data_IF_023166770782
#
_entry.id   IF_023166770782
#
_cell.length_a   1.000
_cell.length_b   1.000
_cell.length_c   1.000
_cell.angle_alpha   90.00
_cell.angle_beta   90.00
_cell.angle_gamma   90.00
#
_symmetry.space_group_name_H-M   'P 1'
#
loop_
_entity.id
_entity.type
_entity.pdbx_description
1 polymer ?
#
# COMPACT_ATOMS: atom_id res chain seq x y z
N UNK A 1 -21.93 -34.52 -5.83
CA UNK A 1 -20.34 -33.74 -5.65
C UNK A 1 -19.61 -35.64 -5.63
N UNK A 2 -19.34 -36.55 -6.69
CA UNK A 2 -18.20 -37.46 -6.62
C UNK A 2 -17.55 -37.74 -5.92
N UNK A 3 -18.16 -38.36 -4.66
CA UNK A 3 -16.94 -39.14 -3.33
C UNK A 3 -16.00 -40.10 -4.35
N UNK A 4 -14.80 -39.20 -5.25
CA UNK A 4 -13.85 -40.05 -5.29
C UNK A 4 -13.20 -40.45 -4.30
N UNK A 5 -12.79 -42.01 -3.88
CA UNK A 5 -12.31 -42.85 -2.85
C UNK A 5 -10.85 -42.62 -3.26
N UNK A 6 -10.48 -42.41 -1.88
CA UNK A 6 -8.54 -41.30 -1.94
C UNK A 6 -8.35 -42.63 -1.56
N UNK A 7 -7.06 -43.08 -2.54
CA UNK A 7 -6.76 -44.16 -2.52
C UNK A 7 -5.33 -44.45 -1.42
N UNK A 8 -5.93 -45.16 -0.19
CA UNK A 8 -5.18 -45.02 0.96
C UNK A 8 -3.43 -45.37 0.45
N UNK A 9 -3.62 -45.89 -0.12
CA UNK A 9 -1.79 -46.35 -0.44
C UNK A 9 -0.98 -45.06 -0.55
N UNK A 10 -1.13 -43.99 -1.33
CA UNK A 10 -1.36 -42.97 -2.32
C UNK A 10 -0.92 -41.77 -0.83
N UNK A 11 -1.86 -41.87 -0.16
CA UNK A 11 -2.20 -41.01 1.05
C UNK A 11 -0.80 -41.29 2.05
N UNK A 12 -0.85 -42.66 2.02
CA UNK A 12 0.56 -42.55 3.06
C UNK A 12 1.79 -42.65 2.61
N UNK A 13 1.74 -42.90 0.90
CA UNK A 13 2.89 -42.42 0.31
C UNK A 13 3.52 -41.21 0.84
N UNK A 14 2.32 -39.93 -0.22
CA UNK A 14 2.60 -38.80 0.25
C UNK A 14 2.47 -38.14 1.74
N UNK A 15 2.17 -39.08 2.66
CA UNK A 15 1.91 -38.56 3.96
C UNK A 15 4.03 -38.96 4.82
N UNK A 16 4.46 -39.85 3.85
CA UNK A 16 5.91 -40.33 4.10
C UNK A 16 6.68 -39.19 3.13
N UNK A 17 6.43 -38.63 1.89
CA UNK A 17 7.02 -38.26 1.56
C UNK A 17 7.18 -36.49 1.94
N UNK A 18 6.14 -35.95 2.79
CA UNK A 18 5.94 -34.71 3.38
C UNK A 18 6.81 -34.74 4.78
N UNK A 19 6.89 -36.04 5.56
CA UNK A 19 7.85 -35.82 6.62
C UNK A 19 9.16 -35.94 5.76
N UNK A 20 9.38 -36.49 4.98
CA UNK A 20 11.02 -36.04 4.51
C UNK A 20 11.26 -35.26 4.11
N UNK A 21 10.25 -34.26 3.39
CA UNK A 21 10.74 -33.34 2.63
C UNK A 21 10.70 -31.99 4.22
N UNK A 22 10.16 -32.05 5.14
CA UNK A 22 10.25 -31.31 6.48
C UNK A 22 11.31 -31.84 6.96
N UNK A 23 11.91 -32.92 7.03
CA UNK A 23 13.08 -33.22 8.02
C UNK A 23 14.26 -32.60 6.50
N UNK A 24 14.12 -32.60 5.73
CA UNK A 24 14.96 -32.13 4.87
C UNK A 24 15.29 -30.74 4.90
N UNK A 25 14.23 -30.15 4.30
CA UNK A 25 14.12 -28.80 4.14
C UNK A 25 13.46 -27.99 5.52
N UNK A 26 13.25 -28.26 6.62
CA UNK A 26 12.86 -27.91 7.94
C UNK A 26 11.07 -28.15 7.92
N UNK A 27 10.50 -27.68 8.88
CA UNK A 27 8.86 -27.87 9.38
C UNK A 27 8.59 -26.69 8.66
N UNK A 28 7.12 -26.77 7.69
CA UNK A 28 6.29 -25.94 7.04
C UNK A 28 6.92 -25.44 5.90
N UNK A 29 7.97 -26.67 5.46
CA UNK A 29 8.56 -26.40 4.41
C UNK A 29 7.24 -27.14 2.82
N UNK A 30 6.70 -27.78 3.49
CA UNK A 30 5.04 -27.91 2.60
C UNK A 30 4.31 -28.26 3.37
N UNK A 31 2.88 -27.65 3.44
CA UNK A 31 1.45 -27.77 3.95
C UNK A 31 0.51 -27.61 2.74
N UNK A 32 -0.63 -28.65 3.89
CA UNK A 32 -2.09 -29.08 2.76
C UNK A 32 -2.54 -27.55 2.97
N UNK A 33 -3.01 -26.79 2.34
CA UNK A 33 -3.83 -25.59 2.05
C UNK A 33 -5.04 -25.84 2.43
N UNK A 34 -5.72 -26.56 2.91
CA UNK A 34 -7.24 -26.38 3.23
C UNK A 34 -6.26 -26.53 4.94
N UNK A 35 -5.46 -27.19 5.46
CA UNK A 35 -4.81 -27.06 6.96
C UNK A 35 -4.75 -25.60 7.27
N UNK A 36 -4.30 -24.55 6.72
CA UNK A 36 -4.62 -23.26 7.06
C UNK A 36 -5.55 -22.35 6.01
N UNK A 37 -6.46 -22.48 6.15
CA UNK A 37 -7.84 -21.88 5.17
C UNK A 37 -7.87 -20.89 5.87
N UNK A 38 -7.72 -20.82 7.28
CA UNK A 38 -7.52 -19.11 7.58
C UNK A 38 -6.14 -18.18 7.75
N UNK A 39 -5.76 -18.39 6.30
CA UNK A 39 -4.52 -17.20 6.64
C UNK A 39 -4.98 -15.61 6.50
N UNK A 40 -5.34 -15.66 8.24
CA UNK A 40 -5.12 -13.97 7.86
C UNK A 40 -4.16 -13.08 7.48
N UNK A 41 -4.31 -12.84 6.23
CA UNK A 41 -3.27 -11.72 5.74
C UNK A 41 -2.71 -10.66 6.47
N UNK A 42 -1.98 -10.69 7.36
CA UNK A 42 -1.22 -9.52 8.61
C UNK A 42 -1.15 -8.21 7.66
N UNK A 43 -1.63 -7.16 8.15
CA UNK A 43 -1.82 -5.98 7.25
C UNK A 43 -1.17 -4.98 7.91
N UNK A 44 -0.35 -3.59 7.70
CA UNK A 44 -0.44 -2.40 7.99
C UNK A 44 -1.82 -1.14 7.32
N UNK A 45 -2.67 -0.77 8.38
CA UNK A 45 -2.83 0.28 8.21
C UNK A 45 -2.35 1.15 7.02
N UNK A 46 -3.08 1.69 5.97
CA UNK A 46 -2.73 3.15 4.91
C UNK A 46 -2.90 4.20 5.75
N UNK A 47 -3.93 4.07 6.73
CA UNK A 47 -4.16 5.57 7.64
C UNK A 47 -5.54 6.00 7.03
N UNK A 48 -5.78 5.84 5.70
CA UNK A 48 -7.35 5.83 5.52
C UNK A 48 -7.96 4.76 5.06
N UNK A 49 -9.39 4.63 5.08
CA UNK A 49 -10.07 3.17 5.56
C UNK A 49 -10.76 3.25 4.39
N UNK A 50 -10.95 3.92 3.57
CA UNK A 50 -11.51 3.69 2.03
C UNK A 50 -10.29 3.33 1.13
N UNK A 51 -9.45 3.51 1.87
CA UNK A 51 -8.23 2.96 0.81
C UNK A 51 -7.51 1.37 1.56
N UNK A 52 -7.37 1.02 2.64
CA UNK A 52 -7.44 -0.26 3.03
C UNK A 52 -8.60 -0.99 3.29
N UNK A 53 -10.01 -0.49 2.73
CA UNK A 53 -10.89 -1.10 2.38
C UNK A 53 -11.34 -1.61 0.79
N UNK A 54 -10.48 -0.75 0.31
CA UNK A 54 -10.60 -0.88 -1.24
C UNK A 54 -9.60 -2.14 -1.20
N UNK A 55 -8.43 -2.27 -0.75
CA UNK A 55 -7.27 -3.20 -0.63
C UNK A 55 -7.71 -4.56 -0.39
N UNK A 56 -8.85 -5.15 0.14
CA UNK A 56 -9.73 -6.38 0.91
C UNK A 56 -8.97 -6.67 1.31
N UNK A 57 -8.58 -6.47 2.26
CA UNK A 57 -7.71 -6.96 3.42
C UNK A 57 -7.34 -6.43 4.39
N UNK A 58 -7.85 -5.04 4.67
CA UNK A 58 -7.93 -4.11 5.66
C UNK A 58 -6.64 -3.11 5.74
N UNK A 59 -5.59 -3.33 4.60
CA UNK A 59 -4.45 -2.44 4.70
C UNK A 59 -3.79 -2.69 3.40
N UNK A 60 -1.85 -2.61 3.71
CA UNK A 60 -1.11 -3.38 2.82
C UNK A 60 -0.27 -4.39 3.53
N UNK A 61 -0.75 -5.42 2.82
CA UNK A 61 -0.29 -6.87 3.33
C UNK A 61 1.52 -7.22 3.46
N UNK A 62 1.47 -7.62 4.82
CA UNK A 62 2.95 -7.65 5.28
C UNK A 62 3.70 -9.23 4.37
N UNK A 63 4.71 -8.90 4.71
CA UNK A 63 5.45 -9.95 3.78
C UNK A 63 6.18 -9.44 2.32
N UNK A 64 5.57 -8.38 1.47
CA UNK A 64 5.22 -8.28 0.29
C UNK A 64 5.32 -7.13 -0.49
N UNK A 65 5.89 -7.08 -2.09
CA UNK A 65 6.47 -5.82 -2.29
C UNK A 65 4.70 -5.36 -2.58
N UNK A 66 5.39 -3.67 -2.49
CA UNK A 66 3.36 -3.03 -2.79
C UNK A 66 4.37 -1.87 -3.91
N UNK A 67 3.73 -1.41 -5.08
CA UNK A 67 4.20 -0.14 -6.41
C UNK A 67 3.10 0.62 -5.60
N UNK A 68 3.65 2.06 -5.49
CA UNK A 68 2.74 2.92 -5.90
C UNK A 68 3.22 3.67 -6.28
N UNK A 69 2.53 4.11 -7.80
CA UNK A 69 3.01 4.85 -8.75
C UNK A 69 1.79 5.77 -9.29
N UNK A 70 2.45 6.93 -10.36
CA UNK A 70 1.38 8.02 -10.90
C UNK A 70 2.14 9.04 -11.16
N UNK A 71 1.57 9.77 -11.19
CA UNK A 71 1.86 11.36 -11.99
C UNK A 71 2.89 12.36 -10.87
N UNK A 72 3.60 12.68 -11.10
CA UNK A 72 4.27 13.86 -10.43
C UNK A 72 3.06 14.22 -9.43
N UNK A 73 3.89 14.59 -7.79
CA UNK A 73 2.68 15.82 -6.70
C UNK A 73 1.47 15.14 -7.08
N UNK A 74 0.82 14.00 -7.30
CA UNK A 74 0.11 12.95 -7.16
C UNK A 74 -0.19 12.71 -5.77
N UNK A 75 0.47 12.69 -5.08
CA UNK A 75 0.47 12.32 -3.47
C UNK A 75 1.31 10.81 -3.32
N UNK A 76 1.64 10.63 -3.95
CA UNK A 76 2.57 9.13 -3.60
C UNK A 76 2.76 8.93 -2.56
N UNK A 77 4.02 9.88 -2.13
CA UNK A 77 4.95 9.93 -0.93
C UNK A 77 4.07 10.10 0.36
N UNK A 78 3.15 11.15 0.50
CA UNK A 78 1.86 10.92 0.75
C UNK A 78 1.35 9.96 1.21
N UNK A 79 1.08 8.98 0.63
CA UNK A 79 0.49 7.99 0.99
C UNK A 79 1.22 6.39 1.51
N UNK A 80 3.09 6.78 1.14
CA UNK A 80 3.94 5.59 1.47
C UNK A 80 4.04 6.75 3.19
N UNK A 81 4.46 7.63 3.76
CA UNK A 81 3.97 8.24 4.46
C UNK A 81 3.67 7.86 5.77
N UNK A 82 2.24 8.16 5.44
CA UNK A 82 1.28 7.59 5.98
C UNK A 82 0.81 6.30 6.47
N UNK A 83 1.66 5.46 5.91
CA UNK A 83 1.68 3.74 5.91
C UNK A 83 2.92 3.33 6.91
N UNK A 84 3.72 4.45 6.62
CA UNK A 84 5.35 5.04 8.23
C UNK A 84 4.40 4.91 9.45
N UNK A 85 3.63 6.40 9.19
CA UNK A 85 2.94 6.38 10.61
C UNK A 85 2.50 5.53 11.45
N UNK A 86 1.41 4.47 10.54
CA UNK A 86 0.64 3.95 11.34
C UNK A 86 1.43 2.41 11.52
N UNK A 87 2.58 2.21 11.11
CA UNK A 87 3.25 1.23 11.78
C UNK A 87 4.16 1.45 12.72
N UNK A 88 4.75 2.53 12.87
CA UNK A 88 5.38 3.18 14.43
C UNK A 88 3.88 3.36 15.07
N UNK A 89 2.98 3.74 14.52
CA UNK A 89 1.38 3.53 15.66
C UNK A 89 1.51 2.36 16.46
N UNK A 90 1.37 1.28 15.63
CA UNK A 90 1.49 -0.06 16.49
C UNK A 90 2.84 -0.73 16.91
N UNK A 91 3.71 -0.12 16.57
CA UNK A 91 5.03 -0.07 17.85
C UNK A 91 6.04 -1.00 16.54
N UNK A 92 5.82 -0.59 15.34
CA UNK A 92 6.60 -0.84 14.25
C UNK A 92 7.65 -0.11 13.78
N UNK A 93 8.59 -0.64 13.32
CA UNK A 93 10.04 0.44 12.77
C UNK A 93 9.65 0.22 11.25
N UNK A 94 10.30 1.52 10.85
CA UNK A 94 10.17 1.77 9.85
C UNK A 94 11.48 2.37 9.03
N UNK A 95 11.65 2.27 7.74
CA UNK A 95 13.15 3.00 7.27
C UNK A 95 12.29 3.67 5.54
N UNK A 96 13.25 4.75 5.35
CA UNK A 96 12.86 5.22 4.46
C UNK A 96 14.36 5.20 3.76
N UNK A 97 14.30 4.99 2.04
CA UNK A 97 15.27 5.40 1.50
C UNK A 97 15.07 5.93 0.64
N UNK A 98 15.47 7.55 0.93
CA UNK A 98 15.24 8.56 0.41
C UNK A 98 16.48 8.54 -1.11
N UNK A 99 16.27 8.46 -2.01
CA UNK A 99 17.13 8.37 -3.37
C UNK A 99 16.66 9.64 -4.15
N UNK A 100 15.69 10.29 -3.98
CA UNK A 100 14.93 12.01 -4.90
C UNK A 100 16.32 12.74 -3.72
N UNK A 101 16.62 12.53 -2.74
CA UNK A 101 16.99 13.77 -1.75
C UNK A 101 15.58 14.60 -1.02
N UNK A 102 14.69 14.45 -1.38
CA UNK A 102 13.09 15.22 -1.52
C UNK A 102 12.76 14.95 -0.02
N UNK A 103 12.97 14.32 1.22
CA UNK A 103 12.48 14.10 2.49
C UNK A 103 12.13 15.57 2.90
N UNK A 104 10.91 15.55 2.83
CA UNK A 104 11.10 16.76 4.27
C UNK A 104 10.61 16.36 5.71
N UNK A 105 11.03 15.77 6.85
CA UNK A 105 11.13 16.35 7.97
C UNK A 105 10.10 16.62 8.90
N UNK A 106 9.31 18.04 9.23
CA UNK A 106 8.33 19.18 9.16
C UNK A 106 6.95 18.00 8.58
N UNK A 107 6.90 17.82 7.40
CA UNK A 107 6.03 17.45 6.60
C UNK A 107 5.68 15.68 7.30
N UNK A 108 6.65 15.39 7.00
CA UNK A 108 6.56 13.84 7.37
C UNK A 108 6.19 13.65 9.22
N UNK A 109 6.72 14.58 9.61
CA UNK A 109 5.99 14.97 11.56
C UNK A 109 4.55 15.40 11.54
N UNK A 110 4.00 16.37 10.42
CA UNK A 110 2.53 16.88 10.25
C UNK A 110 1.97 15.72 10.28
N UNK A 111 2.00 14.68 9.42
CA UNK A 111 1.50 13.13 8.67
C UNK A 111 1.43 12.41 10.15
N UNK A 112 2.31 12.63 11.21
CA UNK A 112 2.45 11.58 12.41
C UNK A 112 3.42 10.36 12.62
N UNK A 113 4.67 11.00 11.23
CA UNK A 113 5.91 9.87 11.74
C UNK A 113 6.24 10.31 12.50
N UNK A 114 6.84 9.38 13.97
CA UNK A 114 7.74 9.79 14.53
C UNK A 114 9.21 9.94 13.83
N UNK A 115 9.93 10.85 13.75
CA UNK A 115 11.03 10.95 12.57
C UNK A 115 12.10 10.68 13.73
N UNK A 116 11.91 10.96 14.57
CA UNK A 116 13.10 10.35 15.81
C UNK A 116 13.72 8.91 15.61
N UNK A 117 12.93 8.13 15.62
CA UNK A 117 12.76 6.46 15.30
C UNK A 117 12.45 5.96 13.72
N UNK A 118 12.88 7.15 12.95
CA UNK A 118 12.29 6.68 10.96
C UNK A 118 14.14 6.34 11.13
N UNK A 119 14.52 5.58 10.17
CA UNK A 119 15.64 5.62 9.76
C UNK A 119 15.63 5.87 8.37
N UNK A 120 16.64 6.95 8.09
CA UNK A 120 16.52 7.40 6.69
C UNK A 120 18.14 6.93 5.93
N UNK A 121 17.88 6.42 4.79
CA UNK A 121 19.16 6.30 4.20
C UNK A 121 19.22 7.35 2.39
N UNK A 122 19.70 7.99 2.47
CA UNK A 122 20.36 8.74 1.49
C UNK A 122 21.53 8.35 0.34
N UNK A 123 21.47 7.12 -0.45
CA UNK A 123 22.59 6.57 -1.46
C UNK A 123 22.66 7.18 -2.52
N UNK A 124 24.09 7.01 -2.77
CA UNK A 124 24.47 7.79 -4.23
C UNK A 124 24.19 6.80 -5.52
N UNK A 125 23.43 5.58 -5.22
CA UNK A 125 23.59 4.68 -6.54
C UNK A 125 22.34 3.99 -6.13
N UNK A 126 21.96 3.28 -7.44
CA UNK A 126 20.70 2.53 -7.04
C UNK A 126 20.98 0.96 -6.44
N UNK A 127 22.15 0.47 -6.85
CA UNK A 127 23.09 -0.36 -6.17
C UNK A 127 22.71 -0.82 -4.48
N UNK A 128 23.53 0.53 -4.11
CA UNK A 128 23.41 1.04 -2.69
C UNK A 128 22.21 0.86 -2.21
N UNK A 129 21.07 1.60 -2.56
CA UNK A 129 20.08 1.62 -1.88
C UNK A 129 19.10 0.16 -2.31
N UNK A 130 19.22 -0.32 -2.87
CA UNK A 130 18.97 -1.70 -3.10
C UNK A 130 19.49 -2.85 -2.21
N UNK A 131 20.99 -2.53 -1.95
CA UNK A 131 21.79 -3.46 -0.71
C UNK A 131 21.25 -2.99 0.66
N UNK A 132 21.15 -1.31 0.69
CA UNK A 132 20.57 -1.42 2.42
C UNK A 132 19.57 -1.79 2.39
N UNK A 133 18.72 -1.50 1.39
CA UNK A 133 17.02 -2.65 1.61
C UNK A 133 17.10 -4.13 1.74
N UNK A 134 18.30 -4.53 1.29
CA UNK A 134 18.20 -6.05 1.22
C UNK A 134 18.91 -6.22 2.47
N UNK A 135 19.75 -5.38 3.52
CA UNK A 135 20.11 -5.72 4.84
C UNK A 135 19.08 -5.09 5.49
N UNK A 136 18.51 -4.36 5.48
CA UNK A 136 17.61 -4.12 6.47
C UNK A 136 16.19 -4.77 6.91
N UNK A 137 15.52 -5.47 5.41
CA UNK A 137 14.72 -6.87 5.16
C UNK A 137 15.08 -8.12 6.06
N UNK A 138 16.70 -8.13 5.55
CA UNK A 138 17.13 -9.45 6.07
C UNK A 138 17.27 -9.49 7.79
N UNK A 139 17.39 -8.30 8.63
CA UNK A 139 17.99 -7.99 9.92
C UNK A 139 16.33 -8.97 10.97
N UNK A 140 15.07 -8.72 9.79
CA UNK A 140 13.78 -9.14 10.87
C UNK A 140 13.33 -7.72 11.88
N UNK A 141 14.30 -7.31 11.44
CA UNK A 141 13.70 -5.84 12.17
C UNK A 141 12.86 -4.67 11.71
N UNK A 142 12.64 -4.77 10.69
CA UNK A 142 11.88 -3.70 10.25
C UNK A 142 10.43 -4.10 9.87
N UNK A 143 9.64 -3.34 9.99
CA UNK A 143 7.91 -3.63 9.18
C UNK A 143 7.82 -2.89 8.19
N UNK A 144 8.17 -1.66 7.69
CA UNK A 144 8.42 -1.32 6.10
C UNK A 144 9.64 -0.44 6.18
N UNK A 145 9.82 -0.68 4.93
CA UNK A 145 10.80 0.22 3.96
C UNK A 145 10.24 0.54 3.14
N UNK A 146 10.46 1.96 2.74
CA UNK A 146 9.64 2.87 1.62
C UNK A 146 10.89 3.66 0.60
N UNK A 147 10.87 2.99 -0.61
CA UNK A 147 11.77 3.70 -1.66
C UNK A 147 11.55 4.89 -2.31
N UNK A 148 11.73 5.71 -2.80
CA UNK A 148 11.27 7.11 -2.97
C UNK A 148 12.25 7.47 -3.76
N UNK A 149 12.67 7.46 -5.34
CA UNK A 149 12.06 6.85 -5.61
C UNK A 149 12.39 6.20 -7.09
N UNK A 150 11.93 4.78 -7.40
CA UNK A 150 12.69 4.20 -8.51
C UNK A 150 13.44 4.54 -9.60
N UNK A 151 13.21 5.81 -10.01
CA UNK A 151 13.09 6.26 -10.93
C UNK A 151 14.67 7.17 -10.70
N UNK A 152 14.62 7.46 -9.71
CA UNK A 152 16.18 8.16 -8.79
C UNK A 152 17.18 7.10 -8.70
N UNK A 153 16.92 5.63 -9.05
CA UNK A 153 17.97 4.89 -8.68
C UNK A 153 18.80 4.18 -10.05
N UNK A 154 19.72 5.56 -10.09
CA UNK A 154 20.14 5.16 -11.29
C UNK A 154 21.60 4.05 -11.04
N UNK A 155 21.85 3.36 -11.81
CA UNK A 155 23.05 2.10 -11.45
C UNK A 155 24.44 2.84 -11.61
N UNK A 156 25.00 2.60 -10.70
CA UNK A 156 26.61 2.92 -10.65
C UNK A 156 27.18 2.98 -11.91
N UNK A 157 27.13 1.95 -13.27
CA UNK A 157 28.16 2.25 -14.67
C UNK A 157 27.27 3.43 -14.68
N UNK A 158 26.13 3.95 -14.56
CA UNK A 158 25.54 5.04 -15.39
C UNK A 158 26.35 6.24 -14.93
N UNK A 159 26.19 6.12 -13.75
CA UNK A 159 26.63 7.76 -12.77
C UNK A 159 28.23 7.76 -13.20
N UNK A 160 28.96 6.67 -13.29
CA UNK A 160 30.70 6.63 -13.89
C UNK A 160 30.77 6.57 -15.27
N UNK A 161 29.88 6.85 -16.07
CA UNK A 161 30.06 6.72 -17.25
C UNK A 161 30.30 8.20 -17.87
N UNK A 162 30.30 8.67 -19.20
CA UNK A 162 30.52 9.43 -19.72
C UNK A 162 29.16 10.05 -19.77
N UNK A 163 28.74 11.82 -20.09
CA UNK A 163 27.72 11.93 -20.68
C UNK A 163 27.22 11.76 -22.21
N UNK A 164 26.27 11.49 -22.62
CA UNK A 164 25.88 10.50 -23.52
C UNK A 164 26.09 9.91 -24.12
N UNK A 165 26.64 8.49 -22.93
CA UNK A 165 26.36 7.51 -23.22
C UNK A 165 25.38 6.60 -23.19
N UNK A 166 25.58 5.33 -23.74
CA UNK A 166 24.39 5.10 -24.04
C UNK A 166 23.60 3.55 -22.91
N UNK A 167 23.02 4.16 -22.02
CA UNK A 167 23.04 2.89 -20.62
C UNK A 167 21.83 2.53 -21.08
N UNK A 168 21.54 1.64 -22.40
CA UNK A 168 20.06 0.93 -22.09
C UNK A 168 19.59 0.01 -21.33
N UNK A 169 18.83 -0.01 -20.47
CA UNK A 169 18.42 -1.34 -19.52
C UNK A 169 19.24 -1.77 -18.48
N UNK A 170 20.36 -0.96 -18.19
CA UNK A 170 20.88 -1.16 -17.20
C UNK A 170 19.73 -1.11 -15.64
N UNK A 171 18.71 0.04 -16.08
CA UNK A 171 18.11 0.19 -14.29
C UNK A 171 17.17 -1.07 -14.53
N UNK A 172 16.72 -1.71 -15.76
CA UNK A 172 15.99 -2.78 -15.62
C UNK A 172 16.29 -4.19 -15.18
N UNK A 173 17.31 -3.83 -15.50
CA UNK A 173 18.33 -5.24 -14.73
C UNK A 173 18.80 -4.93 -13.38
N UNK A 174 19.21 -4.05 -12.76
CA UNK A 174 19.46 -3.76 -11.86
C UNK A 174 18.25 -4.47 -10.99
N UNK A 175 16.74 -3.68 -11.04
CA UNK A 175 15.34 -3.85 -10.55
C UNK A 175 15.52 -5.35 -10.68
N UNK A 176 15.53 -6.23 -11.74
CA UNK A 176 15.29 -7.35 -11.61
C UNK A 176 16.12 -8.46 -11.24
N UNK A 177 17.19 -7.71 -10.66
CA UNK A 177 17.99 -8.91 -10.05
C UNK A 177 17.69 -8.57 -8.51
N UNK A 178 17.80 -6.84 -8.09
CA UNK A 178 17.45 -6.85 -7.38
C UNK A 178 15.95 -7.79 -6.01
N UNK A 179 14.95 -7.66 -7.03
CA UNK A 179 13.60 -8.08 -7.00
C UNK A 179 13.81 -9.53 -6.98
N UNK A 180 14.30 -9.91 -7.24
CA UNK A 180 14.87 -11.57 -7.46
C UNK A 180 15.47 -12.17 -5.63
N UNK A 181 16.10 -11.49 -5.31
CA UNK A 181 17.35 -11.17 -4.12
C UNK A 181 15.68 -10.64 -2.98
N UNK A 182 15.51 -10.19 -2.78
CA UNK A 182 14.36 -8.95 -2.42
C UNK A 182 13.29 -9.82 -1.32
N UNK A 183 12.04 -10.14 -2.50
CA UNK A 183 11.39 -10.97 -2.56
C UNK A 183 11.10 -12.46 -1.62
N UNK A 184 11.95 -13.12 -1.46
CA UNK A 184 12.49 -14.36 -0.55
C UNK A 184 12.63 -13.49 0.75
N UNK A 185 13.55 -12.70 0.84
CA UNK A 185 13.92 -12.19 2.23
C UNK A 185 12.66 -11.31 2.82
N UNK A 186 11.74 -10.85 2.33
CA UNK A 186 10.59 -9.74 2.41
C UNK A 186 9.36 -10.86 2.77
N UNK A 187 9.42 -11.80 2.57
CA UNK A 187 8.46 -13.03 2.73
C UNK A 187 8.53 -13.54 3.89
N UNK A 188 9.97 -13.96 4.36
CA UNK A 188 10.29 -14.37 5.57
C UNK A 188 10.14 -13.38 6.58
N UNK A 189 10.85 -12.23 6.55
CA UNK A 189 10.86 -11.02 7.57
C UNK A 189 9.88 -10.87 8.10
N UNK A 190 8.65 -10.96 7.12
CA UNK A 190 7.49 -10.29 7.22
C UNK A 190 7.00 -8.74 6.88
N UNK A 191 7.93 -7.98 6.55
CA UNK A 191 8.11 -6.70 6.16
C UNK A 191 7.39 -6.26 5.29
N UNK A 192 6.75 -5.38 4.71
CA UNK A 192 6.38 -4.43 3.90
C UNK A 192 7.91 -3.63 3.55
N UNK A 193 7.82 -3.70 1.80
CA UNK A 193 8.91 -2.95 0.87
C UNK A 193 7.53 -2.04 0.36
N UNK A 194 7.67 -1.05 -0.21
CA UNK A 194 6.89 -0.03 -0.63
C UNK A 194 7.95 0.89 -1.75
N UNK A 195 7.45 0.32 -3.21
CA UNK A 195 8.50 1.30 -4.12
C UNK A 195 7.20 2.58 -4.72
N UNK A 196 8.15 3.59 -4.50
CA UNK A 196 7.11 4.82 -5.00
C UNK A 196 8.09 4.85 -6.77
N UNK A 197 6.99 4.81 -7.33
CA UNK A 197 7.33 4.95 -8.90
C UNK A 197 7.05 6.27 -9.76
N UNK A 198 7.67 6.54 -10.87
CA UNK A 198 7.28 7.45 -11.72
C UNK A 198 5.97 7.24 -13.05
N UNK A 199 5.66 7.58 -13.57
CA UNK A 199 4.64 7.09 -14.73
C UNK A 199 5.44 7.83 -16.18
N UNK A 200 5.84 7.23 -17.32
CA UNK A 200 6.78 7.89 -18.35
C UNK A 200 5.51 7.57 -19.63
N UNK A 201 5.63 8.41 -20.54
CA UNK A 201 5.31 7.98 -21.68
C UNK A 201 6.16 7.14 -23.21
N UNK A 202 5.90 5.97 -23.11
CA UNK A 202 6.32 5.46 -24.13
C UNK A 202 5.83 6.16 -25.70
N UNK A 203 7.16 6.47 -26.37
CA UNK A 203 7.01 7.46 -27.70
C UNK A 203 6.38 6.13 -29.08
N UNK A 204 5.68 6.65 -29.42
CA UNK A 204 5.34 5.97 -30.80
C UNK A 204 4.00 4.81 -30.77
N UNK A 205 3.52 4.93 -29.35
CA UNK A 205 2.14 3.64 -28.94
C UNK A 205 0.87 4.60 -29.77
N UNK A 206 0.77 4.45 -31.09
CA UNK A 206 -0.61 4.50 -31.54
C UNK A 206 -1.70 4.40 -30.77
N UNK A 207 -1.81 3.44 -30.41
CA UNK A 207 -2.59 2.60 -29.89
C UNK A 207 -2.40 1.64 -28.61
N UNK A 208 -3.53 1.88 -27.60
CA UNK A 208 -3.72 1.06 -26.35
C UNK A 208 -3.00 2.50 -25.18
N UNK A 209 -2.48 1.90 -23.66
CA UNK A 209 -1.80 2.97 -22.74
C UNK A 209 -0.54 3.11 -23.16
N UNK A 210 0.17 4.28 -23.35
CA UNK A 210 1.06 4.57 -23.28
C UNK A 210 2.03 4.66 -22.01
N UNK A 211 1.08 4.95 -20.92
CA UNK A 211 1.53 5.01 -19.80
C UNK A 211 2.59 3.91 -19.45
N UNK A 212 3.79 3.80 -18.95
CA UNK A 212 4.95 3.07 -18.50
C UNK A 212 5.39 3.80 -16.82
N UNK A 213 6.02 2.81 -16.08
CA UNK A 213 6.22 2.45 -15.11
C UNK A 213 8.52 2.84 -15.15
N UNK A 214 8.78 3.53 -14.72
CA UNK A 214 10.23 3.31 -14.49
C UNK A 214 10.79 1.78 -13.78
N UNK A 215 12.16 1.49 -14.57
CA UNK A 215 12.81 0.23 -13.95
C UNK A 215 12.33 -0.90 -14.81
N UNK A 216 11.47 -0.93 -15.84
CA UNK A 216 11.51 -2.12 -16.14
C UNK A 216 9.69 -2.65 -16.30
N UNK A 217 10.21 -4.23 -16.19
CA UNK A 217 8.55 -4.77 -15.78
C UNK A 217 8.84 -5.66 -14.65
N UNK A 218 9.95 -5.50 -13.62
CA UNK A 218 10.12 -6.54 -12.78
C UNK A 218 8.92 -6.03 -11.69
N UNK A 219 8.75 -5.06 -11.39
CA UNK A 219 7.73 -4.44 -10.42
C UNK A 219 6.65 -5.11 -10.67
N UNK A 220 5.84 -4.93 -11.58
CA UNK A 220 4.69 -5.24 -12.28
C UNK A 220 4.60 -6.58 -12.11
N UNK A 221 5.52 -7.76 -12.33
CA UNK A 221 5.48 -8.93 -11.80
C UNK A 221 5.80 -9.83 -10.45
N UNK A 222 6.80 -8.64 -9.77
CA UNK A 222 7.31 -9.32 -8.28
C UNK A 222 6.18 -8.57 -7.57
N UNK A 223 5.69 -7.30 -7.32
CA UNK A 223 4.97 -6.55 -6.49
C UNK A 223 3.41 -7.30 -6.35
N UNK A 224 2.99 -7.62 -5.22
CA UNK A 224 1.82 -8.16 -5.02
C UNK A 224 0.70 -7.06 -4.84
N UNK A 225 0.96 -6.10 -4.50
CA UNK A 225 -0.29 -5.06 -4.84
C UNK A 225 0.32 -4.00 -5.62
N UNK A 226 -0.53 -3.37 -6.12
CA UNK A 226 0.12 -2.25 -7.21
C UNK A 226 -1.29 -0.90 -7.41
N UNK A 227 -0.85 -0.02 -6.73
CA UNK A 227 -1.83 1.57 -6.63
C UNK A 227 -0.99 2.71 -7.77
N UNK A 228 -2.19 2.95 -8.39
CA UNK A 228 -2.13 4.31 -9.32
C UNK A 228 -2.77 5.14 -8.58
N UNK A 229 -1.73 6.18 -7.95
CA UNK A 229 -2.76 7.50 -7.38
C UNK A 229 -2.44 8.11 -8.41
N UNK A 230 -3.56 9.50 -8.81
CA UNK A 230 -3.73 10.02 -9.36
C UNK A 230 -4.71 11.66 -8.48
N UNK A 231 -4.00 13.00 -9.17
CA UNK A 231 -4.24 13.86 -8.63
C UNK A 231 -5.99 14.63 -9.14
N UNK A 232 -6.92 14.52 -8.42
CA UNK A 232 -7.91 14.98 -9.07
C UNK A 232 -8.43 16.30 -8.90
N UNK A 233 -9.78 16.80 -8.75
CA UNK A 233 -10.11 17.88 -8.29
C UNK A 233 -9.29 19.39 -7.47
N UNK A 234 -8.82 20.10 -7.47
CA UNK A 234 -8.56 21.08 -6.58
C UNK A 234 -9.55 21.26 -5.85
N UNK A 235 -8.85 21.20 -3.96
CA UNK A 235 -10.09 21.87 -3.01
C UNK A 235 -9.08 23.33 -2.64
N UNK A 236 -10.72 24.10 -2.82
CA UNK A 236 -10.31 25.56 -2.60
C UNK A 236 -11.12 26.14 -1.16
N UNK A 237 -9.99 26.53 -0.52
CA UNK A 237 -10.77 27.77 0.54
C UNK A 237 -10.88 29.32 0.45
N UNK A 238 -12.07 29.77 -0.04
CA UNK A 238 -12.32 30.96 -0.99
C UNK A 238 -11.46 30.82 -2.65
N UNK A 239 -10.11 31.80 -2.82
CA UNK A 239 -9.36 31.68 -3.78
C UNK A 239 -8.09 30.77 -3.71
N UNK A 240 -7.77 30.16 -2.83
CA UNK A 240 -6.36 30.04 -2.53
C UNK A 240 -6.92 28.27 -2.28
N UNK A 241 -5.69 27.30 -3.02
CA UNK A 241 -5.83 26.05 -3.65
C UNK A 241 -5.27 25.46 -1.62
N UNK A 242 -5.93 24.90 -0.99
CA UNK A 242 -5.47 24.04 0.39
C UNK A 242 -5.39 22.72 0.18
N UNK A 243 -5.54 22.02 -1.07
CA UNK A 243 -5.53 20.83 -1.20
C UNK A 243 -6.05 19.87 -2.72
N UNK A 244 -6.03 18.34 -2.75
CA UNK A 244 -6.85 17.97 -3.72
C UNK A 244 -7.51 16.57 -3.64
N UNK A 245 -8.55 17.17 -4.06
CA UNK A 245 -9.31 15.50 -4.20
C UNK A 245 -8.33 14.18 -5.09
N UNK A 246 -8.01 12.99 -4.63
CA UNK A 246 -6.79 12.17 -4.84
C UNK A 246 -7.39 10.88 -4.91
N UNK A 247 -7.46 10.61 -6.23
CA UNK A 247 -7.94 9.13 -6.55
C UNK A 247 -6.71 7.79 -6.53
N UNK A 248 -7.30 6.97 -5.80
CA UNK A 248 -6.48 5.86 -5.47
C UNK A 248 -7.24 4.53 -6.55
N UNK A 249 -6.75 3.78 -8.15
CA UNK A 249 -7.02 2.52 -8.14
C UNK A 249 -6.07 1.39 -7.92
N UNK A 250 -6.44 0.71 -7.47
CA UNK A 250 -6.14 -0.75 -6.76
C UNK A 250 -5.37 -1.47 -8.57
N UNK A 251 -4.41 -1.38 -9.19
CA UNK A 251 -4.55 -1.67 -10.61
C UNK A 251 -4.25 -3.38 -10.40
N UNK A 252 -3.23 -3.68 -9.40
CA UNK A 252 -2.73 -5.14 -9.34
C UNK A 252 -3.19 -5.22 -7.93
N UNK A 253 -3.76 -6.69 -7.30
CA UNK A 253 -3.84 -7.45 -5.88
C UNK A 253 -3.45 -8.51 -5.94
N UNK A 254 -3.00 -9.21 -5.10
CA UNK A 254 -2.72 -10.51 -4.77
C UNK A 254 -3.21 -11.21 -4.16
N UNK A 255 -3.87 -11.03 -3.04
CA UNK A 255 -4.16 -11.03 -1.83
C UNK A 255 -6.17 -10.73 -1.00
N UNK A 256 -6.42 -9.93 -2.67
CA UNK A 256 -7.99 -10.08 -2.39
C UNK A 256 -8.44 -9.60 -4.22
N UNK A 257 -9.46 -9.35 -4.76
CA UNK A 257 -10.06 -8.86 -5.91
C UNK A 257 -9.41 -7.19 -6.01
N UNK A 258 -8.74 -6.88 -7.17
CA UNK A 258 -8.13 -6.03 -7.90
C UNK A 258 -9.70 -5.12 -8.40
N UNK A 259 -8.31 -3.52 -8.88
CA UNK A 259 -9.63 -2.84 -9.87
C UNK A 259 -10.44 -2.23 -8.91
N UNK A 260 -10.85 -1.71 -7.10
CA UNK A 260 -11.43 -0.85 -6.51
C UNK A 260 -10.36 0.14 -7.06
N UNK A 261 -11.41 1.34 -6.98
CA UNK A 261 -10.74 2.78 -6.75
C UNK A 261 -11.64 3.29 -5.26
N UNK A 262 -10.94 4.51 -5.43
CA UNK A 262 -11.19 5.24 -4.00
C UNK A 262 -10.80 6.45 -4.31
N UNK A 263 -11.58 7.71 -3.76
CA UNK A 263 -11.03 8.87 -3.61
C UNK A 263 -11.44 9.22 -2.18
N UNK A 264 -10.49 10.39 -1.94
CA UNK A 264 -10.15 11.15 -0.65
C UNK A 264 -9.21 12.40 -0.66
N UNK A 265 -9.39 13.29 0.13
CA UNK A 265 -8.23 14.55 0.10
C UNK A 265 -7.30 14.26 0.82
N UNK A 266 -6.26 14.90 -0.01
CA UNK A 266 -4.66 15.30 0.49
C UNK A 266 -5.26 16.50 0.83
N UNK A 267 -4.50 17.15 2.04
CA UNK A 267 -4.35 18.49 2.32
C UNK A 267 -3.01 18.64 2.34
N UNK A 268 -2.78 20.10 2.01
CA UNK A 268 -1.14 20.35 1.78
C UNK A 268 -0.82 20.72 2.66
N UNK A 269 0.13 20.16 2.98
CA UNK A 269 0.92 20.28 4.82
C UNK A 269 0.55 19.53 5.27
N UNK A 270 -0.76 18.83 5.54
CA UNK A 270 -1.55 17.74 6.37
C UNK A 270 -1.70 16.65 6.29
N UNK A 271 -1.42 15.89 4.84
CA UNK A 271 -2.05 14.61 3.99
C UNK A 271 -3.28 14.37 4.51
N UNK A 272 -3.64 13.18 4.15
CA UNK A 272 -4.75 12.54 3.73
C UNK A 272 -5.90 13.33 5.28
N UNK A 273 -7.11 13.82 4.97
CA UNK A 273 -8.23 14.01 5.29
C UNK A 273 -8.70 12.84 6.11
N UNK A 274 -8.67 12.64 7.57
CA UNK A 274 -9.28 11.40 8.01
C UNK A 274 -10.75 11.89 8.14
N UNK A 275 -11.19 12.78 8.57
CA UNK A 275 -12.59 13.43 8.99
C UNK A 275 -13.17 12.85 7.98
N UNK A 276 -12.44 14.17 7.09
CA UNK A 276 -12.71 13.67 5.34
C UNK A 276 -13.20 12.33 5.01
N UNK A 277 -12.50 11.59 4.60
CA UNK A 277 -12.58 9.78 4.64
C UNK A 277 -13.20 9.34 5.53
N UNK A 278 -13.78 9.20 6.79
CA UNK A 278 -14.51 8.37 7.25
C UNK A 278 -16.27 9.14 7.06
N UNK A 279 -16.15 10.86 6.96
CA UNK A 279 -17.57 11.43 6.43
C UNK A 279 -17.97 10.71 5.18
N UNK A 280 -17.08 10.57 4.08
CA UNK A 280 -17.72 9.96 3.14
C UNK A 280 -18.15 8.57 3.45
N UNK A 281 -16.87 8.01 3.40
CA UNK A 281 -17.33 6.25 3.59
C UNK A 281 -19.07 6.36 4.56
N UNK A 282 -19.19 6.96 5.62
CA UNK A 282 -19.86 6.73 6.85
C UNK A 282 -21.52 7.25 6.35
N UNK A 283 -21.01 8.37 4.96
CA UNK A 283 -22.46 9.09 4.76
C UNK A 283 -22.72 7.78 3.16
N UNK A 284 -22.02 7.08 2.28
CA UNK A 284 -22.03 6.00 1.67
C UNK A 284 -22.83 4.86 2.03
N UNK A 285 -22.28 4.55 3.13
CA UNK A 285 -22.91 3.54 4.09
C UNK A 285 -23.88 3.67 4.98
N UNK A 286 -24.57 4.84 4.90
CA UNK A 286 -25.48 5.14 5.97
C UNK A 286 -25.60 5.04 7.30
N UNK A 287 -23.98 5.35 7.78
CA UNK A 287 -23.67 5.63 9.00
C UNK A 287 -24.76 6.78 9.59
N UNK A 288 -23.80 7.86 8.42
CA UNK A 288 -24.20 8.97 8.74
C UNK A 288 -24.94 9.53 7.45
N UNK A 289 -26.37 10.68 8.11
CA UNK A 289 -27.42 10.74 7.09
C UNK A 289 -26.85 12.17 6.61
N UNK A 290 -27.25 12.14 5.35
CA UNK A 290 -27.37 13.27 4.35
C UNK A 290 -28.80 13.72 3.82
N UNK A 291 -29.25 14.71 4.03
CA UNK A 291 -30.46 15.17 3.59
C UNK A 291 -30.19 17.15 3.11
N UNK A 292 -30.30 17.23 1.53
CA UNK A 292 -29.70 17.98 0.77
C UNK A 292 -28.16 18.66 1.34
N UNK A 293 -28.25 19.53 1.86
CA UNK A 293 -26.31 19.88 2.51
C UNK A 293 -26.39 19.34 3.66
N UNK A 294 -27.09 19.42 4.47
CA UNK A 294 -27.24 18.81 5.79
C UNK A 294 -26.34 17.35 6.45
N UNK A 295 -25.68 17.69 7.04
CA UNK A 295 -25.35 16.10 7.75
C UNK A 295 -25.66 16.02 9.33
N UNK A 296 -25.93 14.37 9.53
CA UNK A 296 -26.44 13.99 10.67
C UNK A 296 -26.16 12.79 11.09
N UNK A 297 -25.76 12.86 12.69
CA UNK A 297 -25.45 11.38 12.98
C UNK A 297 -26.28 11.27 13.70
N UNK A 298 -27.15 10.00 13.80
CA UNK A 298 -28.46 9.52 15.19
C UNK A 298 -29.59 10.85 15.14
N UNK A 299 -29.98 12.05 14.60
CA UNK A 299 -30.48 12.68 14.59
C UNK A 299 -30.05 14.07 14.78
N UNK A 300 -29.13 14.10 15.02
CA UNK A 300 -28.56 15.31 15.76
C UNK A 300 -27.34 15.75 14.39
N UNK A 301 -27.88 17.25 14.40
CA UNK A 301 -27.31 18.32 13.03
C UNK A 301 -25.63 17.89 13.40
N UNK A 302 -24.31 17.71 12.54
CA UNK A 302 -23.50 17.82 12.46
C UNK A 302 -23.12 19.12 11.28
N UNK A 303 -23.47 19.29 10.93
CA UNK A 303 -23.67 20.64 10.47
C UNK A 303 -24.33 20.55 8.50
N UNK A 304 -23.80 22.28 8.06
CA UNK A 304 -24.51 22.26 6.83
C UNK A 304 -23.63 22.28 6.04
N UNK A 305 -23.33 21.48 5.11
CA UNK A 305 -22.14 21.66 3.80
C UNK A 305 -20.80 20.68 4.46
N UNK A 306 -20.21 19.51 3.62
CA UNK A 306 -18.97 18.82 3.90
C UNK A 306 -17.78 18.96 4.52
N UNK A 307 -17.54 20.61 4.77
CA UNK A 307 -16.46 21.09 5.73
C UNK A 307 -16.83 21.41 7.07
N UNK A 308 -18.18 21.73 6.90
CA UNK A 308 -18.68 21.97 8.67
C UNK A 308 -18.51 20.45 9.07
N UNK A 309 -19.17 19.57 8.77
CA UNK A 309 -19.51 18.27 8.91
C UNK A 309 -18.15 17.31 9.11
N UNK A 310 -16.99 17.56 8.74
CA UNK A 310 -15.49 17.37 8.91
C UNK A 310 -15.06 18.15 10.22
N UNK A 311 -15.16 19.26 10.03
CA UNK A 311 -14.71 19.88 11.46
C UNK A 311 -15.82 19.40 12.72
N UNK A 312 -16.81 19.29 12.34
CA UNK A 312 -17.76 18.50 13.65
C UNK A 312 -17.20 17.49 14.14
N UNK A 313 -16.47 16.11 13.34
CA UNK A 313 -15.97 15.11 13.50
C UNK A 313 -14.86 15.55 14.13
N UNK A 314 -13.84 16.41 13.74
CA UNK A 314 -12.61 16.50 14.49
C UNK A 314 -12.69 16.95 15.99
N UNK A 315 -13.87 17.91 15.75
CA UNK A 315 -13.99 19.03 17.32
C UNK A 315 -14.82 17.61 18.32
N UNK A 316 -15.25 16.24 17.61
CA UNK A 316 -15.98 15.22 18.26
C UNK A 316 -15.21 14.11 18.21
N UNK A 317 -14.21 13.49 19.14
CA UNK A 317 -13.55 12.12 18.29
C UNK A 317 -14.19 11.00 18.53
N UNK A 318 -15.13 11.25 19.81
CA UNK A 318 -16.15 9.71 20.55
C UNK A 318 -16.98 9.76 18.98
N UNK A 319 -17.64 10.52 18.38
CA UNK A 319 -18.22 10.36 17.34
C UNK A 319 -17.65 9.70 16.22
N UNK A 320 -16.39 10.58 15.70
CA UNK A 320 -15.76 9.84 14.67
C UNK A 320 -14.89 8.70 15.11
N UNK A 321 -15.15 8.22 16.41
CA UNK A 321 -14.23 6.45 16.22
C UNK A 321 -15.88 5.52 16.54
N UNK A 322 -17.39 6.02 17.18
CA UNK A 322 -17.97 5.68 16.66
C UNK A 322 -18.35 5.35 15.34
N UNK A 323 -18.63 6.43 14.56
CA UNK A 323 -18.62 6.52 12.51
C UNK A 323 -17.17 5.22 12.28
N UNK A 324 -16.24 5.44 12.68
CA UNK A 324 -15.25 4.19 12.34
C UNK A 324 -15.93 3.11 12.68
N UNK A 325 -15.46 2.63 13.68
CA UNK A 325 -16.65 1.21 14.27
C UNK A 325 -17.50 0.82 13.50
N UNK A 326 -18.42 1.56 13.28
CA UNK A 326 -20.24 1.44 12.50
C UNK A 326 -19.53 0.87 11.25
N UNK A 327 -18.70 1.68 10.51
CA UNK A 327 -18.14 1.43 9.24
C UNK A 327 -17.29 0.12 8.98
N UNK A 328 -16.83 -0.37 9.94
CA UNK A 328 -15.86 -1.77 9.99
C UNK A 328 -16.62 -2.76 10.28
N UNK A 329 -17.89 -2.55 10.81
CA UNK A 329 -18.65 -3.43 11.30
C UNK A 329 -19.57 -3.30 9.62
N UNK A 330 -20.55 -2.76 9.40
CA UNK A 330 -20.92 -2.96 8.02
C UNK A 330 -20.19 -3.48 7.24
N UNK A 331 -19.16 -2.71 7.12
CA UNK A 331 -18.01 -3.57 5.97
C UNK A 331 -18.10 -5.32 6.08
N UNK A 332 -17.54 -5.62 7.33
CA UNK A 332 -17.65 -7.26 7.80
C UNK A 332 -18.63 -7.96 7.82
N UNK A 333 -19.90 -7.29 7.77
CA UNK A 333 -21.40 -7.67 7.40
C UNK A 333 -20.94 -8.12 6.16
N UNK A 334 -21.02 -7.44 5.72
CA UNK A 334 -21.01 -7.29 3.34
C UNK A 334 -20.08 -8.45 3.54
N UNK A 335 -18.74 -8.75 3.90
CA UNK A 335 -17.63 -9.57 3.50
C UNK A 335 -18.43 -11.21 3.99
N UNK A 336 -18.82 -11.34 4.86
CA UNK A 336 -19.58 -12.60 5.68
C UNK A 336 -20.31 -12.93 4.83
N UNK A 337 -21.56 -11.92 4.22
CA UNK A 337 -22.49 -12.54 3.11
C UNK A 337 -22.02 -12.75 2.09
N UNK A 338 -20.88 -12.43 1.91
CA UNK A 338 -20.59 -12.97 0.45
C UNK A 338 -20.23 -14.31 -0.22
N UNK A 339 -19.65 -15.03 1.65
CA UNK A 339 -19.10 -16.34 1.31
C UNK A 339 -20.26 -18.08 1.84
N UNK A 340 -21.35 -16.94 2.03
CA UNK A 340 -22.44 -18.01 2.59
C UNK A 340 -23.55 -17.85 1.08
N UNK A 341 -23.45 -17.31 -0.07
CA UNK A 341 -23.55 -17.19 -1.24
C UNK A 341 -23.42 -17.71 -2.52
N UNK A 342 -22.34 -18.34 -1.79
CA UNK A 342 -21.16 -18.78 -2.96
C UNK A 342 -21.02 -20.64 -2.51
N UNK A 343 -21.48 -20.98 -1.46
CA UNK A 343 -21.71 -22.36 -1.27
C UNK A 343 -22.39 -23.63 -1.50
#
# INVERSE_FOLDING_TARGET
MDEREINQDKVAALNNTIKAIEKQFGKGSIMKLGENATMNVEVISTGCISLDMALGVGGLPRGRVVEIFGPESSGKTTVALHAIAQAQKEGGMAAFVDAEHALDPLYAKRLGVDINNLLVSQPDNGEQALEITEALVRSSAIDVVVIDSVAALVPRAEIEGEMGDSHVGLQARLMSQALRKLTGHISKSNAIVIFINQIRQKIGIVYGNPETTTGGRALKFYSSLRLEVKKGEPIKQGIEQVGSRTKVKVVKNKVAPPFKSVEFDIMYGFGISKEGDVLDMATDLEVIQKSGSWYSFEGERMGQGRENAKEYLKNNPEIYNICVDRIKAKINAKNGNSTENEA
#
